data_IF_673127129898
#
_entry.id   IF_673127129898
#
_cell.length_a   1.000
_cell.length_b   1.000
_cell.length_c   1.000
_cell.angle_alpha   90.00
_cell.angle_beta   90.00
_cell.angle_gamma   90.00
#
_symmetry.space_group_name_H-M   'P 1'
#
loop_
_entity.id
_entity.type
_entity.pdbx_description
1 polymer ?
#
# COMPACT_ATOMS: atom_id res chain seq x y z
N UNK A 1 -19.95 -21.10 14.33
CA UNK A 1 -20.45 -22.32 15.65
C UNK A 1 -19.91 -22.53 16.53
N UNK A 2 -19.22 -21.05 17.19
CA UNK A 2 -18.24 -20.83 18.49
C UNK A 2 -19.32 -20.71 19.39
N UNK A 3 -20.61 -20.75 19.60
CA UNK A 3 -21.66 -20.02 20.52
C UNK A 3 -20.91 -19.10 21.06
N UNK A 4 -19.92 -17.95 20.87
CA UNK A 4 -19.61 -16.72 21.07
C UNK A 4 -20.95 -15.54 20.14
N UNK A 5 -21.28 -14.74 21.34
CA UNK A 5 -22.04 -13.62 20.56
C UNK A 5 -20.76 -12.61 19.93
N UNK A 6 -21.25 -12.01 18.98
CA UNK A 6 -20.54 -11.34 18.56
C UNK A 6 -21.43 -9.73 18.27
N UNK A 7 -20.33 -8.56 19.14
CA UNK A 7 -20.55 -7.36 18.64
C UNK A 7 -21.06 -7.15 17.45
N UNK A 8 -21.56 -6.80 16.40
CA UNK A 8 -22.24 -6.38 15.38
C UNK A 8 -21.90 -4.98 15.38
N UNK A 9 -21.62 -4.07 14.72
CA UNK A 9 -21.37 -2.46 14.35
C UNK A 9 -21.44 -2.31 13.07
N UNK A 10 -22.88 -1.62 12.65
CA UNK A 10 -23.10 -1.06 11.07
C UNK A 10 -22.75 0.14 11.05
N UNK A 11 -21.74 0.19 9.59
CA UNK A 11 -21.12 1.47 9.53
C UNK A 11 -22.00 2.00 8.05
N UNK A 12 -22.77 2.71 8.53
CA UNK A 12 -23.95 3.63 7.45
C UNK A 12 -22.96 4.78 6.22
N UNK A 13 -23.06 4.08 4.92
CA UNK A 13 -22.49 4.91 4.57
C UNK A 13 -23.55 5.65 3.03
N UNK A 14 -23.78 7.02 3.35
CA UNK A 14 -24.69 7.95 3.09
C UNK A 14 -24.70 8.06 1.60
N UNK A 15 -23.30 8.02 1.02
CA UNK A 15 -23.02 8.17 -0.23
C UNK A 15 -23.16 7.06 -1.28
N UNK A 16 -23.55 6.03 -0.85
CA UNK A 16 -23.69 4.51 -1.38
C UNK A 16 -25.07 4.56 -1.68
N UNK A 17 -25.74 4.55 -2.77
CA UNK A 17 -27.04 4.22 -3.02
C UNK A 17 -28.07 2.84 -3.06
N UNK A 18 -26.89 1.80 -1.89
CA UNK A 18 -27.47 0.58 -2.03
C UNK A 18 -27.68 -0.14 -0.36
N UNK A 19 -29.08 0.13 -0.34
CA UNK A 19 -29.14 0.22 1.25
C UNK A 19 -29.03 -1.62 1.56
N UNK A 20 -27.82 -1.50 2.20
CA UNK A 20 -27.64 -2.78 3.12
C UNK A 20 -28.49 -3.03 4.19
N UNK A 21 -28.38 -4.39 4.40
CA UNK A 21 -28.81 -4.93 5.20
C UNK A 21 -28.36 -4.45 7.11
N UNK A 22 -29.57 -4.25 7.91
CA UNK A 22 -28.48 -3.84 8.75
C UNK A 22 -28.88 -5.54 9.88
N UNK A 23 -27.45 -5.50 10.10
CA UNK A 23 -27.01 -7.17 11.01
C UNK A 23 -26.96 -6.48 12.69
N UNK A 24 -26.38 -5.50 12.61
CA UNK A 24 -26.14 -4.79 14.24
C UNK A 24 -27.57 -4.36 15.10
N UNK A 25 -26.87 -4.07 16.24
CA UNK A 25 -28.20 -3.35 16.90
C UNK A 25 -27.55 -2.11 17.26
N UNK A 26 -26.10 -1.72 16.64
CA UNK A 26 -25.46 -0.52 16.97
C UNK A 26 -25.27 0.24 15.84
N UNK A 27 -25.50 1.66 15.48
CA UNK A 27 -24.47 1.83 14.63
C UNK A 27 -22.70 2.75 14.62
N UNK A 28 -21.88 2.58 13.65
CA UNK A 28 -20.82 2.80 13.89
C UNK A 28 -20.78 4.52 15.29
N UNK A 29 -21.64 5.56 14.57
CA UNK A 29 -21.63 6.97 15.16
C UNK A 29 -21.83 6.67 16.70
N UNK A 30 -22.80 5.52 16.74
CA UNK A 30 -23.27 5.53 17.73
C UNK A 30 -22.64 4.66 18.99
N UNK A 31 -21.45 3.61 18.65
CA UNK A 31 -20.21 3.25 19.47
C UNK A 31 -19.27 4.18 19.49
N UNK A 32 -18.82 4.86 18.46
CA UNK A 32 -17.99 6.15 18.69
C UNK A 32 -18.39 6.75 19.51
N UNK A 33 -19.73 7.73 19.80
CA UNK A 33 -20.19 8.26 21.29
C UNK A 33 -20.21 7.75 22.16
N UNK A 34 -20.02 6.57 22.03
CA UNK A 34 -20.12 5.87 23.96
C UNK A 34 -18.13 6.13 24.31
N UNK A 35 -17.41 6.06 23.42
CA UNK A 35 -15.84 6.61 23.87
C UNK A 35 -15.71 7.48 24.52
N UNK A 36 -14.53 6.99 25.13
CA UNK A 36 -13.79 7.97 26.41
C UNK A 36 -13.06 9.01 25.30
N UNK A 37 -13.31 10.43 25.38
CA UNK A 37 -12.12 11.26 24.70
C UNK A 37 -11.38 11.67 25.52
N UNK A 38 -11.15 11.17 26.59
CA UNK A 38 -9.87 10.93 27.58
C UNK A 38 -9.15 10.07 27.75
N UNK A 39 -9.55 8.93 26.97
CA UNK A 39 -8.62 7.76 26.98
C UNK A 39 -6.91 7.94 27.04
N UNK A 40 -6.39 7.33 27.89
CA UNK A 40 -5.44 7.77 28.08
C UNK A 40 -4.36 6.55 27.30
N UNK A 41 -3.48 7.03 26.14
CA UNK A 41 -3.08 5.88 25.05
C UNK A 41 -1.99 4.90 25.80
N UNK A 42 -1.97 3.57 25.90
CA UNK A 42 -0.97 2.69 26.37
C UNK A 42 -0.43 2.47 25.16
N UNK A 43 0.97 2.77 25.55
CA UNK A 43 1.78 2.16 24.49
C UNK A 43 2.06 0.35 24.76
N UNK A 44 2.44 -0.53 24.16
CA UNK A 44 2.94 -1.81 24.03
C UNK A 44 3.98 -1.76 25.44
N UNK A 45 4.05 -3.08 26.13
CA UNK A 45 4.56 -3.01 27.11
C UNK A 45 5.98 -3.90 26.56
N UNK A 46 5.31 -4.10 25.38
CA UNK A 46 6.64 -5.60 24.44
C UNK A 46 6.69 -5.22 23.36
N UNK A 47 7.49 -4.97 22.49
CA UNK A 47 7.25 -4.32 21.15
C UNK A 47 7.29 -5.79 20.20
N UNK A 48 7.00 -7.20 20.93
CA UNK A 48 7.46 -8.43 19.97
C UNK A 48 6.03 -9.12 20.63
N UNK A 49 4.76 -8.29 21.20
CA UNK A 49 3.32 -8.71 20.98
C UNK A 49 2.81 -8.26 19.76
N UNK A 50 1.91 -9.65 19.20
CA UNK A 50 1.05 -9.17 17.73
C UNK A 50 0.15 -8.27 17.93
N UNK A 51 0.04 -7.58 17.21
CA UNK A 51 -1.33 -7.05 16.68
C UNK A 51 -2.26 -7.01 15.42
N UNK A 52 -1.82 -8.19 14.85
CA UNK A 52 -2.45 -8.35 13.63
C UNK A 52 -2.11 -9.86 13.54
N UNK A 53 -3.25 -11.03 12.41
CA UNK A 53 -3.25 -12.11 11.93
C UNK A 53 -3.26 -11.80 10.58
N UNK A 54 -3.05 -12.00 10.00
CA UNK A 54 -3.11 -11.96 8.39
C UNK A 54 -2.43 -13.37 7.53
N UNK A 55 -4.01 -14.07 6.67
CA UNK A 55 -3.62 -15.09 6.18
C UNK A 55 -3.58 -14.72 4.65
N UNK A 56 -2.19 -15.73 4.39
CA UNK A 56 -2.20 -15.89 3.04
C UNK A 56 -3.31 -16.26 2.35
N UNK A 57 -3.11 -16.39 0.51
CA UNK A 57 -3.86 -17.55 0.07
C UNK A 57 -3.88 -18.64 -0.06
N UNK A 58 -1.98 -18.84 0.16
CA UNK A 58 -1.60 -20.42 0.02
C UNK A 58 -1.79 -20.83 -1.40
N UNK A 59 -1.17 -20.57 -2.33
CA UNK A 59 -0.69 -20.91 -3.78
C UNK A 59 -0.24 -22.61 -3.61
N UNK A 60 0.23 -22.83 -2.99
CA UNK A 60 0.60 -24.21 -2.91
C UNK A 60 0.24 -24.80 -1.76
N UNK A 61 -0.53 -24.49 -0.56
CA UNK A 61 -1.21 -25.12 0.47
C UNK A 61 -2.15 -25.14 1.03
N UNK A 62 -2.42 -25.02 1.76
CA UNK A 62 -3.24 -24.57 3.08
C UNK A 62 -3.10 -22.67 3.53
N UNK A 63 -3.88 -22.53 3.60
CA UNK A 63 -3.35 -21.04 4.36
C UNK A 63 -2.71 -20.88 5.45
N UNK A 64 -1.91 -19.84 5.34
CA UNK A 64 -0.74 -19.68 6.81
C UNK A 64 -1.28 -18.37 6.69
N UNK A 65 -1.37 -18.41 8.67
CA UNK A 65 -1.62 -17.31 9.55
C UNK A 65 -0.30 -16.43 9.96
N UNK A 66 -0.45 -15.19 9.07
CA UNK A 66 0.76 -14.86 9.91
C UNK A 66 0.93 -13.60 11.12
N UNK A 67 1.45 -13.83 11.26
CA UNK A 67 1.48 -12.57 13.14
C UNK A 67 2.35 -11.34 12.82
N UNK A 68 1.69 -10.24 12.94
CA UNK A 68 2.63 -9.15 13.08
C UNK A 68 2.64 -8.78 14.11
N UNK A 69 3.62 -8.22 14.74
CA UNK A 69 3.90 -7.70 15.92
C UNK A 69 4.47 -6.02 15.81
N UNK A 70 4.42 -5.10 17.19
CA UNK A 70 4.56 -3.75 16.60
C UNK A 70 5.70 -3.69 16.17
N UNK A 71 7.31 -3.98 16.73
CA UNK A 71 8.91 -4.00 16.15
C UNK A 71 8.63 -4.15 14.83
N UNK A 72 8.07 -4.79 14.17
CA UNK A 72 8.30 -5.16 12.66
C UNK A 72 7.65 -4.01 12.04
N UNK A 73 6.27 -4.11 12.27
CA UNK A 73 5.51 -2.86 11.75
C UNK A 73 6.16 -1.62 11.67
N UNK A 74 6.37 -1.58 13.27
CA UNK A 74 7.38 0.04 13.07
C UNK A 74 8.95 0.24 11.93
N UNK A 75 9.37 -0.89 12.17
CA UNK A 75 10.88 -0.66 11.57
C UNK A 75 10.46 -1.01 9.80
N UNK A 76 9.55 -1.32 9.14
CA UNK A 76 9.10 -1.85 7.73
C UNK A 76 8.31 -0.43 7.37
N UNK A 77 7.60 0.76 8.19
CA UNK A 77 6.62 1.69 8.00
C UNK A 77 7.95 2.85 8.17
N UNK A 78 9.23 2.75 8.86
CA UNK A 78 10.77 3.28 9.05
C UNK A 78 10.91 3.43 7.72
N UNK A 79 11.60 1.88 7.55
CA UNK A 79 11.87 1.26 5.96
C UNK A 79 11.35 1.93 4.83
N UNK A 80 10.21 1.69 4.66
CA UNK A 80 9.48 3.09 3.75
C UNK A 80 9.73 4.58 3.76
N UNK A 81 9.68 5.13 4.55
CA UNK A 81 9.94 6.55 4.61
C UNK A 81 11.48 6.46 4.12
N UNK A 82 12.23 5.93 4.28
CA UNK A 82 14.02 5.74 3.98
C UNK A 82 14.09 5.42 2.84
N UNK A 83 13.33 4.41 2.29
CA UNK A 83 13.75 3.53 0.85
C UNK A 83 12.79 4.28 0.15
N UNK A 84 12.25 5.09 -0.01
CA UNK A 84 10.95 5.78 -0.83
C UNK A 84 11.22 7.05 -1.16
N UNK A 85 12.39 7.76 -0.22
CA UNK A 85 12.15 9.28 0.14
C UNK A 85 11.01 10.27 0.46
N UNK A 86 10.11 9.39 1.78
CA UNK A 86 8.97 10.19 1.73
C UNK A 86 8.95 11.41 2.38
N UNK A 87 8.61 12.69 2.01
CA UNK A 87 8.90 13.94 2.50
C UNK A 87 7.64 14.03 3.64
N UNK A 88 7.52 15.38 4.43
CA UNK A 88 6.81 15.47 5.68
C UNK A 88 5.78 15.73 4.99
N UNK A 89 4.27 15.53 5.66
CA UNK A 89 3.01 15.56 5.18
C UNK A 89 2.55 15.27 3.78
N UNK A 90 2.95 14.35 3.49
CA UNK A 90 2.80 13.28 2.44
C UNK A 90 1.14 13.21 1.69
N UNK A 91 0.63 13.89 0.84
CA UNK A 91 -0.95 12.95 0.49
C UNK A 91 -1.13 11.73 -0.48
N UNK A 92 -0.95 10.84 0.74
CA UNK A 92 -1.34 9.52 0.22
C UNK A 92 -2.24 8.73 -0.36
N UNK A 93 -2.64 8.45 -1.23
CA UNK A 93 -4.28 8.12 -2.24
C UNK A 93 -4.40 6.27 -1.73
N UNK A 94 -5.39 6.02 -1.48
CA UNK A 94 -5.27 4.17 -0.97
C UNK A 94 -6.23 3.59 -2.38
N UNK A 95 -4.96 3.39 -2.94
CA UNK A 95 -5.41 2.43 -4.17
C UNK A 95 -5.54 0.87 -3.95
N UNK A 96 -4.94 0.53 -3.03
CA UNK A 96 -3.93 -0.29 -2.14
C UNK A 96 -5.48 -0.90 -1.33
N UNK A 97 -5.52 -2.20 -0.95
CA UNK A 97 -6.25 -2.65 0.24
C UNK A 97 -5.80 -2.35 1.20
N UNK A 98 -6.29 -1.53 2.64
CA UNK A 98 -5.56 -1.69 3.89
C UNK A 98 -5.26 -3.05 4.75
N UNK A 99 -6.43 -3.43 4.49
CA UNK A 99 -6.36 -5.28 4.95
C UNK A 99 -4.92 -6.23 4.24
N UNK A 100 -4.79 -5.68 2.94
CA UNK A 100 -3.72 -6.66 2.24
C UNK A 100 -2.40 -6.51 2.82
N UNK A 101 -1.52 -7.37 3.16
CA UNK A 101 -0.43 -7.30 3.94
C UNK A 101 -0.19 -5.84 4.62
N UNK A 102 -1.47 -5.69 5.90
CA UNK A 102 -2.14 -4.38 6.21
C UNK A 102 -1.32 -2.98 5.81
N UNK A 103 -2.05 -2.75 4.42
CA UNK A 103 -1.79 -1.74 3.51
C UNK A 103 0.25 -1.53 3.03
N UNK A 104 0.60 -2.65 3.18
CA UNK A 104 1.76 -2.34 3.30
C UNK A 104 2.28 -1.82 4.18
N UNK A 105 2.12 -1.68 5.29
CA UNK A 105 2.95 -0.62 6.76
C UNK A 105 2.53 0.77 5.86
N UNK A 106 1.58 1.00 5.17
CA UNK A 106 1.71 2.59 4.99
C UNK A 106 0.92 3.45 5.51
N UNK A 107 -0.29 2.42 6.56
CA UNK A 107 -0.77 3.50 7.74
C UNK A 107 -0.14 4.09 8.85
N UNK A 108 0.55 3.28 8.73
CA UNK A 108 1.89 3.67 10.06
C UNK A 108 3.17 4.77 9.48
N UNK A 109 3.21 4.25 8.23
CA UNK A 109 3.96 4.72 7.42
C UNK A 109 3.81 6.58 7.27
N UNK A 110 2.63 6.76 6.80
CA UNK A 110 1.80 7.78 6.72
C UNK A 110 1.83 9.06 7.90
N UNK A 111 1.54 7.93 9.11
CA UNK A 111 0.92 8.37 10.48
C UNK A 111 2.62 9.43 10.69
N UNK A 112 3.29 8.65 10.60
CA UNK A 112 4.53 8.49 11.24
C UNK A 112 5.46 9.90 10.19
N UNK A 113 5.19 10.30 9.04
CA UNK A 113 5.10 11.15 8.37
C UNK A 113 4.40 12.62 8.31
N UNK A 114 3.10 12.32 9.18
CA UNK A 114 2.05 13.45 9.40
C UNK A 114 1.32 13.52 8.22
N UNK A 115 1.07 12.86 7.36
CA UNK A 115 1.03 12.89 6.02
C UNK A 115 -0.76 12.77 6.14
N UNK A 116 -1.34 12.94 5.05
CA UNK A 116 -2.88 12.82 5.01
C UNK A 116 -3.38 11.21 4.37
N UNK A 117 -4.21 11.28 4.59
CA UNK A 117 -5.20 9.93 3.65
C UNK A 117 -6.50 10.09 2.87
N UNK A 118 -5.82 9.92 1.44
CA UNK A 118 -7.31 10.10 0.96
C UNK A 118 -7.83 8.76 -0.18
N UNK A 119 -8.74 8.58 0.71
CA UNK A 119 -9.55 7.03 0.71
C UNK A 119 -10.72 7.02 -0.12
N UNK A 120 -10.47 5.71 -1.23
CA UNK A 120 -10.95 5.77 -2.40
C UNK A 120 -12.07 4.71 -2.33
N UNK A 121 -13.47 4.74 -2.69
CA UNK A 121 -14.57 3.80 -2.30
C UNK A 121 -14.46 3.01 -3.78
N UNK A 122 -14.01 3.26 -5.05
CA UNK A 122 -13.72 2.89 -5.76
C UNK A 122 -12.51 2.98 -6.69
N UNK A 123 -11.61 1.84 -6.95
CA UNK A 123 -10.39 1.99 -7.86
C UNK A 123 -10.69 1.80 -8.99
N UNK A 124 -10.83 3.09 -9.96
CA UNK A 124 -11.05 2.98 -11.39
C UNK A 124 -9.96 4.51 -11.50
N UNK A 125 -9.85 4.71 -12.70
CA UNK A 125 -8.90 5.60 -13.35
C UNK A 125 -9.91 6.93 -13.52
N UNK A 126 -10.84 6.88 -13.26
CA UNK A 126 -11.65 8.02 -12.90
C UNK A 126 -11.77 8.76 -11.57
N UNK A 127 -12.18 7.91 -10.79
CA UNK A 127 -11.83 8.16 -9.05
C UNK A 127 -10.25 8.00 -8.76
N UNK A 128 -8.96 7.61 -9.50
CA UNK A 128 -7.94 7.66 -9.18
C UNK A 128 -6.87 9.29 -9.53
N UNK A 129 -7.53 9.75 -10.81
CA UNK A 129 -7.68 11.01 -11.45
C UNK A 129 -8.02 12.03 -10.36
N UNK A 130 -9.37 11.99 -10.52
CA UNK A 130 -10.11 13.00 -9.89
C UNK A 130 -9.31 13.26 -8.57
N UNK A 131 -8.94 12.07 -7.63
CA UNK A 131 -8.63 12.34 -6.01
C UNK A 131 -6.99 12.88 -6.48
N UNK A 132 -6.26 12.41 -7.77
CA UNK A 132 -4.74 13.10 -7.67
C UNK A 132 -5.02 14.74 -7.64
N UNK A 133 -6.16 15.13 -8.95
CA UNK A 133 -6.14 16.39 -9.34
C UNK A 133 -6.30 17.27 -7.62
N UNK A 134 -7.54 16.71 -7.22
CA UNK A 134 -8.30 17.45 -6.00
C UNK A 134 -7.89 17.83 -4.98
N UNK A 135 -6.98 16.67 -4.70
CA UNK A 135 -6.29 16.56 -2.88
C UNK A 135 -4.84 16.62 -3.01
N UNK A 136 -4.49 16.67 -4.48
CA UNK A 136 -2.52 17.53 -4.51
C UNK A 136 -2.03 15.93 -3.45
N UNK A 137 -2.51 14.74 -4.68
CA UNK A 137 -1.88 13.19 -4.30
C UNK A 137 -0.33 13.51 -4.58
N UNK A 138 0.60 13.02 -3.74
CA UNK A 138 1.65 12.95 -3.78
C UNK A 138 2.28 11.61 -4.21
N UNK A 139 1.51 10.53 -2.87
CA UNK A 139 2.22 9.10 -3.30
C UNK A 139 0.97 8.63 -3.08
N UNK A 140 1.45 6.85 -4.04
CA UNK A 140 -0.12 6.05 -3.25
C UNK A 140 0.73 4.27 -3.95
N UNK A 141 0.65 3.36 -3.35
CA UNK A 141 1.42 1.71 -4.01
C UNK A 141 -0.29 1.17 -4.56
N UNK A 142 0.62 0.20 -5.99
CA UNK A 142 -0.81 -0.35 -6.67
C UNK A 142 0.28 -1.45 -7.12
N UNK A 143 -0.86 -2.79 -7.54
CA UNK A 143 -0.50 -3.96 -8.28
C UNK A 143 -0.64 -3.35 -9.91
N UNK A 144 0.31 -3.86 -10.20
CA UNK A 144 0.37 -3.44 -12.14
C UNK A 144 -1.04 -3.37 -12.79
N UNK A 145 -2.04 -4.11 -12.36
CA UNK A 145 -3.42 -3.91 -12.65
C UNK A 145 -4.10 -2.77 -12.70
N UNK A 146 -3.56 -1.92 -11.69
CA UNK A 146 -4.56 -0.73 -11.74
C UNK A 146 -3.88 0.59 -12.34
N UNK A 147 -2.12 0.35 -11.86
CA UNK A 147 -1.50 0.86 -13.60
C UNK A 147 -1.98 0.66 -15.16
N UNK A 148 -2.42 -0.22 -15.25
CA UNK A 148 -3.15 -0.71 -15.99
C UNK A 148 -3.92 0.02 -16.65
N UNK A 149 -4.52 0.10 -16.14
CA UNK A 149 -6.26 1.28 -15.95
C UNK A 149 -5.68 2.18 -16.17
N UNK A 150 -4.80 2.89 -15.80
CA UNK A 150 -4.93 4.48 -15.90
C UNK A 150 -3.94 4.42 -16.95
N UNK A 151 -2.74 3.97 -17.61
CA UNK A 151 -2.14 4.06 -18.94
C UNK A 151 -3.21 4.31 -19.97
N UNK A 152 -4.15 3.29 -20.08
CA UNK A 152 -5.18 2.59 -20.95
C UNK A 152 -6.65 3.40 -20.86
N UNK A 153 -6.49 4.60 -19.44
CA UNK A 153 -7.81 5.65 -19.52
C UNK A 153 -7.76 6.33 -20.62
N UNK A 154 -9.19 6.96 -20.92
CA UNK A 154 -9.27 7.88 -21.74
C UNK A 154 -8.45 9.17 -21.60
N UNK A 155 -7.82 9.71 -22.42
CA UNK A 155 -7.23 10.86 -22.60
C UNK A 155 -7.28 12.28 -21.46
N UNK A 156 -8.91 12.59 -21.66
CA UNK A 156 -9.85 13.76 -20.90
C UNK A 156 -9.87 13.33 -19.89
N UNK A 157 -9.22 11.98 -19.15
CA UNK A 157 -9.36 11.81 -17.38
C UNK A 157 -8.09 11.89 -17.17
N UNK A 158 -6.80 12.09 -18.13
CA UNK A 158 -5.25 12.09 -17.90
C UNK A 158 -5.06 13.44 -17.72
N UNK A 159 -5.72 14.57 -18.23
CA UNK A 159 -6.06 16.24 -18.73
C UNK A 159 -5.42 16.24 -17.84
N UNK A 160 -4.69 17.66 -16.98
CA UNK A 160 -4.56 18.25 -16.10
C UNK A 160 -3.81 17.43 -14.85
N UNK A 161 -3.64 15.77 -14.98
CA UNK A 161 -2.52 15.38 -13.99
C UNK A 161 -1.52 16.12 -13.73
N UNK A 162 -0.89 16.01 -12.42
CA UNK A 162 0.33 16.42 -12.33
C UNK A 162 1.23 15.88 -12.30
N UNK A 163 2.30 16.41 -13.27
CA UNK A 163 3.98 15.60 -13.00
C UNK A 163 4.66 14.92 -11.60
N UNK A 164 5.19 14.18 -11.32
CA UNK A 164 5.89 13.48 -10.24
C UNK A 164 5.09 13.04 -9.29
N UNK A 165 3.71 12.86 -9.42
CA UNK A 165 3.19 11.91 -8.49
C UNK A 165 4.22 10.34 -8.50
N UNK A 166 4.38 10.28 -7.04
CA UNK A 166 5.28 9.23 -6.70
C UNK A 166 4.00 7.74 -6.71
N UNK A 167 4.39 6.51 -7.52
CA UNK A 167 3.74 5.46 -7.20
C UNK A 167 4.55 4.23 -6.78
N UNK A 168 4.38 3.34 -6.11
CA UNK A 168 5.35 1.65 -5.61
C UNK A 168 4.36 1.05 -6.43
N UNK A 169 5.45 0.04 -7.18
CA UNK A 169 4.34 -1.18 -8.23
C UNK A 169 5.06 -2.29 -7.47
N UNK A 170 4.05 -3.11 -7.06
CA UNK A 170 4.35 -4.67 -6.77
C UNK A 170 2.83 -5.90 -6.92
N UNK A 171 2.67 -6.68 -5.67
CA UNK A 171 2.79 -7.75 -5.93
C UNK A 171 2.49 -9.01 -7.17
N UNK A 172 3.13 -8.22 -8.16
CA UNK A 172 3.39 -9.47 -9.53
C UNK A 172 4.40 -8.12 -10.03
N UNK A 173 5.54 -8.97 -10.77
CA UNK A 173 6.46 -8.54 -11.59
C UNK A 173 5.83 -7.57 -13.08
N UNK A 174 5.77 -6.09 -12.64
CA UNK A 174 5.78 -5.41 -13.10
C UNK A 174 6.28 -5.54 -15.26
N UNK A 175 5.63 -5.52 -16.30
CA UNK A 175 5.86 -5.15 -17.28
C UNK A 175 6.15 -3.76 -17.83
N UNK A 176 7.44 -4.25 -18.30
CA UNK A 176 8.54 -2.62 -18.34
C UNK A 176 7.56 -1.82 -19.14
N UNK A 177 6.86 -2.22 -20.42
CA UNK A 177 5.45 -1.08 -20.76
C UNK A 177 4.61 -0.37 -20.10
N UNK A 178 4.39 -1.36 -18.47
CA UNK A 178 3.62 -0.32 -17.64
C UNK A 178 4.19 1.07 -17.10
N UNK A 179 5.30 0.73 -16.82
CA UNK A 179 6.63 1.39 -16.29
C UNK A 179 6.40 2.87 -17.31
N UNK A 180 7.29 2.04 -18.58
CA UNK A 180 6.74 3.21 -19.61
C UNK A 180 5.65 4.24 -19.54
N UNK A 181 4.48 2.83 -19.89
CA UNK A 181 3.23 4.34 -19.92
C UNK A 181 3.24 5.17 -18.63
N UNK A 182 3.45 4.53 -17.52
CA UNK A 182 3.15 5.42 -16.32
C UNK A 182 4.02 6.54 -16.60
N UNK A 183 5.27 6.57 -16.97
CA UNK A 183 6.81 7.75 -16.92
C UNK A 183 6.00 8.68 -17.94
N UNK A 184 5.46 7.91 -19.10
CA UNK A 184 4.97 9.13 -20.33
C UNK A 184 3.93 9.89 -19.70
N UNK A 185 2.77 9.53 -18.48
CA UNK A 185 2.03 9.81 -18.25
C UNK A 185 2.52 11.20 -17.14
N UNK A 186 3.89 11.12 -16.26
CA UNK A 186 4.63 11.82 -15.66
C UNK A 186 4.71 11.07 -14.17
N UNK A 187 4.64 9.91 -13.73
CA UNK A 187 4.41 9.71 -12.84
C UNK A 187 6.08 9.00 -12.64
N UNK A 188 6.08 9.24 -11.75
CA UNK A 188 7.60 8.72 -11.03
C UNK A 188 7.38 7.14 -10.35
N UNK A 189 7.32 6.01 -11.22
CA UNK A 189 7.04 4.70 -10.66
C UNK A 189 8.53 3.93 -9.98
N UNK A 190 8.10 3.63 -8.88
CA UNK A 190 9.45 2.37 -8.14
C UNK A 190 9.25 0.92 -7.99
N UNK A 191 9.62 0.24 -8.38
CA UNK A 191 8.97 -1.36 -8.20
C UNK A 191 10.26 -1.61 -7.00
N UNK A 192 9.11 -2.33 -6.30
CA UNK A 192 9.32 -3.33 -4.88
C UNK A 192 8.83 -4.40 -4.70
N UNK A 193 9.44 -5.32 -4.10
CA UNK A 193 8.92 -7.00 -3.55
C UNK A 193 8.75 -6.92 -2.12
N UNK A 194 7.72 -7.64 -1.88
CA UNK A 194 7.75 -8.27 -0.83
C UNK A 194 6.49 -9.23 -0.15
N UNK A 195 6.32 -9.80 0.79
CA UNK A 195 5.42 -10.32 0.84
C UNK A 195 4.75 -10.39 2.22
N UNK A 196 3.25 -10.91 2.55
CA UNK A 196 3.21 -10.84 3.56
C UNK A 196 3.93 -11.35 4.74
N UNK A 197 4.30 -11.97 5.28
CA UNK A 197 5.62 -12.98 5.68
C UNK A 197 6.58 -12.25 5.86
N UNK A 198 6.81 -10.61 5.06
CA UNK A 198 8.00 -9.55 5.46
C UNK A 198 7.52 -8.18 5.94
N UNK A 199 5.60 -8.13 6.13
CA UNK A 199 5.19 -6.87 6.53
C UNK A 199 4.82 -6.52 5.30
N UNK A 200 5.09 -6.56 3.72
CA UNK A 200 4.92 -6.27 2.59
C UNK A 200 6.31 -5.69 1.85
N UNK A 201 6.65 -4.38 1.84
CA UNK A 201 7.97 -4.02 0.93
C UNK A 201 9.33 -4.70 1.61
N UNK A 202 9.94 -5.11 1.26
CA UNK A 202 11.40 -5.78 1.61
C UNK A 202 12.56 -5.58 0.85
N UNK A 203 12.17 -5.09 -0.63
CA UNK A 203 13.48 -4.65 -1.53
C UNK A 203 12.72 -3.33 -2.33
N UNK A 204 13.48 -2.81 -2.86
CA UNK A 204 13.49 -2.01 -3.97
C UNK A 204 14.57 -1.66 -5.17
N UNK A 205 13.76 -1.22 -5.92
CA UNK A 205 14.63 -1.40 -7.24
C UNK A 205 15.52 0.81 -7.31
N UNK A 206 16.05 1.18 -6.58
CA UNK A 206 16.02 2.44 -6.58
C UNK A 206 16.76 2.72 -7.78
N UNK A 207 16.00 4.12 -8.33
CA UNK A 207 16.47 4.12 -9.88
C UNK A 207 18.40 5.31 -9.43
N UNK A 208 18.61 4.89 -10.29
CA UNK A 208 20.26 5.84 -10.22
C UNK A 208 20.25 6.94 -11.48
N UNK A 209 21.19 7.44 -11.11
CA UNK A 209 21.09 9.25 -11.82
C UNK A 209 21.45 9.10 -13.13
N UNK A 210 22.13 7.63 -13.46
CA UNK A 210 22.96 7.70 -14.71
C UNK A 210 21.62 6.97 -15.71
N UNK A 211 20.79 6.43 -15.14
CA UNK A 211 19.61 6.01 -15.80
C UNK A 211 18.53 6.80 -16.64
N UNK A 212 19.50 8.21 -16.01
CA UNK A 212 18.05 9.74 -16.89
C UNK A 212 18.70 9.89 -18.36
N UNK A 213 19.85 9.43 -18.81
CA UNK A 213 20.51 9.43 -20.00
C UNK A 213 19.91 8.76 -20.97
N UNK A 214 19.54 7.38 -20.50
CA UNK A 214 19.01 6.10 -21.32
C UNK A 214 17.90 6.66 -21.67
N UNK A 215 17.21 5.74 -22.91
CA UNK A 215 15.81 6.17 -23.25
C UNK A 215 14.78 5.61 -22.45
N UNK A 216 13.59 5.80 -22.39
CA UNK A 216 12.56 5.29 -22.05
C UNK A 216 12.24 4.02 -21.49
N UNK A 217 12.49 3.34 -22.34
CA UNK A 217 12.30 1.69 -22.89
C UNK A 217 13.16 1.16 -21.68
N UNK A 218 14.64 1.22 -22.29
CA UNK A 218 15.72 0.71 -21.09
C UNK A 218 15.88 1.45 -19.38
N UNK A 219 15.78 2.89 -19.24
CA UNK A 219 14.96 3.21 -18.10
C UNK A 219 13.54 1.88 -17.48
N UNK A 220 12.64 1.66 -18.13
CA UNK A 220 12.05 1.24 -18.29
C UNK A 220 11.82 -0.50 -17.91
N UNK A 221 12.82 -1.55 -18.42
CA UNK A 221 13.11 -2.23 -18.54
C UNK A 221 14.19 -2.58 -17.22
N UNK A 222 15.53 -1.20 -16.78
CA UNK A 222 16.09 -1.63 -15.61
C UNK A 222 15.09 -1.43 -14.06
N UNK A 223 14.08 -0.55 -14.24
CA UNK A 223 13.13 -0.26 -12.80
C UNK A 223 12.43 -1.77 -12.97
N UNK A 224 12.25 -2.38 -13.90
CA UNK A 224 11.33 -3.45 -13.25
C UNK A 224 12.17 -4.65 -12.57
N UNK A 225 13.67 -4.45 -12.14
CA UNK A 225 14.18 -5.40 -11.38
C UNK A 225 13.57 -5.45 -10.01
N UNK A 226 14.02 -6.25 -9.31
CA UNK A 226 13.66 -6.65 -7.77
C UNK A 226 14.26 -5.95 -6.89
N UNK A 227 15.55 -5.16 -7.59
CA UNK A 227 16.39 -4.42 -6.77
C UNK A 227 17.32 -4.87 -5.86
N UNK A 228 16.94 -4.21 -4.68
CA UNK A 228 18.21 -4.00 -3.18
C UNK A 228 17.02 -4.31 -2.21
N UNK A 229 17.81 -5.30 -1.06
CA UNK A 229 17.14 -5.18 0.65
C UNK A 229 17.01 -3.86 0.74
N UNK A 230 15.74 -3.59 1.50
CA UNK A 230 14.62 -2.27 2.05
C UNK A 230 16.35 -2.46 3.35
N UNK A 231 16.48 -0.61 3.22
CA UNK A 231 17.63 -0.75 4.67
C UNK A 231 18.06 -0.80 6.16
N UNK A 232 16.47 -0.87 6.88
CA UNK A 232 16.26 -2.06 8.03
C UNK A 232 15.99 -3.54 8.36
N UNK A 233 16.40 -3.96 6.59
CA UNK A 233 16.48 -5.56 6.76
C UNK A 233 17.89 -5.79 6.56
N UNK A 234 17.84 -6.96 7.79
CA UNK A 234 19.32 -7.15 7.97
C UNK A 234 20.11 -8.07 6.10
N UNK A 235 19.20 -8.92 5.73
CA UNK A 235 19.72 -9.29 4.75
C UNK A 235 18.10 -9.83 3.96
N UNK A 236 18.80 -10.06 2.46
CA UNK A 236 17.98 -11.32 1.60
C UNK A 236 19.00 -11.91 0.52
N UNK A 237 18.90 -12.68 0.34
CA UNK A 237 19.63 -13.76 -0.80
C UNK A 237 18.73 -14.47 -1.39
N UNK A 238 18.96 -14.36 -2.85
CA UNK A 238 18.62 -15.51 -3.87
C UNK A 238 19.76 -16.87 -3.70
N UNK A 239 18.89 -17.85 -3.68
CA UNK A 239 19.33 -19.58 -3.54
C UNK A 239 18.55 -20.52 -4.63
N UNK A 240 19.34 -21.17 -4.97
CA UNK A 240 19.64 -22.34 -5.67
C UNK A 240 18.30 -23.14 -4.80
N UNK A 241 16.97 -23.20 -5.40
CA UNK A 241 16.24 -23.96 -4.78
C UNK A 241 16.43 -25.57 -4.42
N UNK A 242 17.37 -26.38 -4.85
CA UNK A 242 17.38 -27.51 -4.29
C UNK A 242 18.62 -27.51 -4.21
N UNK A 243 19.64 -26.81 -3.74
CA UNK A 243 20.97 -26.92 -3.21
C UNK A 243 20.92 -25.83 -1.64
N UNK A 244 19.88 -25.16 -1.90
CA UNK A 244 19.95 -23.92 -0.72
C UNK A 244 21.08 -23.44 -0.65
N UNK A 245 21.67 -22.98 -1.86
CA UNK A 245 22.83 -22.00 -1.84
C UNK A 245 23.29 -21.07 -3.23
#
# INVERSE_FOLDING_TARGET
ESGREFLVIDVEEKEFDVPGEKLGKLTYEKFLSEGDPSFAWQVPADEWQAICLNYTSGTTGNPKGVVYHHRGAAINAVSNVLDWDINKHPVYLWTLPMFHCNGWCFPWTIAARAGVNVCLRRVDAQHIFAAIKEHGVTHYCAAPIVHNLLVNAPDELKAGVPAGVKGLIAGAAPPASIIEGMEKLGFDLTHVYGLTEVYGPASVCVKQDEWNDLDIGERARLNARQGVRYHMQQAIAVLDPETMK
#
